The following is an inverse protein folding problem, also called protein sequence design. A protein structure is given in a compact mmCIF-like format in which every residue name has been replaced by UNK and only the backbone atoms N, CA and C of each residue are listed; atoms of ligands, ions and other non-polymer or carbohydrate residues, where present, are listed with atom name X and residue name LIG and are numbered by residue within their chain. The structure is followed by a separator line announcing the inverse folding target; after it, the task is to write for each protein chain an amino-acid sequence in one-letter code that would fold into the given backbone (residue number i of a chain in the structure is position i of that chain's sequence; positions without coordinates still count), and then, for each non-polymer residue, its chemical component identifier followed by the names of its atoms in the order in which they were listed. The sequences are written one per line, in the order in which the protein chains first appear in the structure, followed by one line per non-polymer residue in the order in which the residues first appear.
data_IF_204394079478
#
_entry.id   IF_204394079478
#
_cell.length_a   1.000
_cell.length_b   1.000
_cell.length_c   1.000
_cell.angle_alpha   90.00
_cell.angle_beta   90.00
_cell.angle_gamma   90.00
#
_symmetry.space_group_name_H-M   'P 1'
#
loop_
_entity.id
_entity.type
_entity.pdbx_description
1 polymer ?
#
# COMPACT_ATOMS: atom_id res chain seq x y z
N UNK A 1 30.24 42.10 -9.34
CA UNK A 1 28.86 41.63 -8.95
C UNK A 1 28.29 41.36 -9.64
N UNK A 2 28.43 39.88 -9.82
CA UNK A 2 27.27 38.66 -10.68
C UNK A 2 26.48 38.10 -9.67
N UNK A 3 25.29 37.89 -10.56
CA UNK A 3 24.29 37.98 -9.89
C UNK A 3 23.82 36.68 -8.85
N UNK A 4 23.05 36.78 -7.81
CA UNK A 4 22.17 35.56 -7.23
C UNK A 4 21.41 34.46 -8.12
N UNK A 5 21.50 34.95 -9.31
CA UNK A 5 20.51 34.28 -10.52
C UNK A 5 19.91 32.57 -10.82
N UNK A 6 21.37 31.94 -10.74
CA UNK A 6 22.01 31.13 -11.73
C UNK A 6 21.70 29.85 -10.57
N UNK A 7 22.15 29.87 -9.34
CA UNK A 7 21.85 28.69 -8.06
C UNK A 7 20.77 28.69 -8.03
N UNK A 8 19.36 29.28 -8.09
CA UNK A 8 18.03 29.18 -8.14
C UNK A 8 17.29 28.78 -9.55
N UNK A 9 18.21 28.82 -10.57
CA UNK A 9 17.53 27.93 -11.89
C UNK A 9 18.28 26.73 -11.65
N UNK A 10 19.34 26.57 -11.14
CA UNK A 10 20.05 24.85 -11.31
C UNK A 10 19.24 24.31 -10.16
N UNK A 11 18.88 24.52 -8.73
CA UNK A 11 17.67 23.50 -8.50
C UNK A 11 16.53 23.23 -8.84
N UNK A 12 15.95 24.25 -9.28
CA UNK A 12 15.02 24.24 -10.06
C UNK A 12 14.69 23.08 -11.38
N UNK A 13 15.73 23.27 -11.99
CA UNK A 13 16.35 22.22 -12.91
C UNK A 13 16.73 20.85 -12.45
N UNK A 14 16.91 20.79 -11.30
CA UNK A 14 17.61 19.48 -10.54
C UNK A 14 16.52 18.83 -10.24
N UNK A 15 15.24 19.32 -9.48
CA UNK A 15 14.26 19.03 -8.90
C UNK A 15 13.20 18.78 -10.52
N UNK A 16 12.95 19.31 -11.36
CA UNK A 16 12.49 19.19 -12.20
C UNK A 16 12.98 17.96 -12.81
N UNK A 17 13.83 17.64 -13.11
CA UNK A 17 14.72 16.66 -13.74
C UNK A 17 14.09 15.26 -12.77
N UNK A 18 14.28 15.47 -11.55
CA UNK A 18 14.23 13.82 -10.80
C UNK A 18 12.28 13.95 -10.75
N UNK A 19 11.38 14.97 -10.86
CA UNK A 19 9.88 14.60 -10.99
C UNK A 19 10.11 13.81 -12.46
N UNK A 20 11.01 14.73 -13.31
CA UNK A 20 10.44 13.62 -14.83
C UNK A 20 11.76 12.80 -14.90
N UNK A 21 12.07 12.29 -13.91
CA UNK A 21 12.57 10.79 -13.63
C UNK A 21 11.02 9.73 -13.35
N UNK A 22 10.44 10.49 -12.36
CA UNK A 22 8.59 9.95 -11.67
C UNK A 22 8.30 9.74 -12.71
N UNK A 23 7.99 11.00 -14.13
CA UNK A 23 7.30 11.16 -14.73
C UNK A 23 7.12 10.13 -16.23
N UNK A 24 8.40 9.60 -16.27
CA UNK A 24 8.77 8.68 -17.26
C UNK A 24 8.60 6.97 -16.61
N UNK A 25 7.41 6.28 -15.94
CA UNK A 25 6.78 5.42 -15.75
C UNK A 25 5.47 5.12 -16.58
N UNK A 26 4.81 5.80 -17.65
CA UNK A 26 4.24 5.65 -17.91
C UNK A 26 4.21 4.68 -19.30
N UNK A 27 3.41 3.76 -19.37
CA UNK A 27 2.55 2.92 -20.16
C UNK A 27 3.50 2.57 -21.83
N UNK A 28 3.96 1.38 -21.70
CA UNK A 28 3.98 -0.28 -22.29
C UNK A 28 4.45 -1.44 -21.75
N UNK A 29 3.73 -1.93 -20.86
CA UNK A 29 4.28 -3.53 -20.76
C UNK A 29 2.93 -4.11 -21.10
N UNK A 30 3.36 -4.90 -22.02
CA UNK A 30 2.76 -5.79 -22.81
C UNK A 30 2.12 -6.60 -21.98
N UNK A 31 1.56 -7.44 -21.61
CA UNK A 31 0.91 -8.71 -20.23
C UNK A 31 1.29 -9.83 -20.96
N UNK A 32 3.13 -9.89 -20.49
CA UNK A 32 3.59 -11.60 -20.28
C UNK A 32 2.81 -12.17 -20.23
N UNK A 33 2.27 -13.52 -20.55
CA UNK A 33 1.14 -14.47 -20.55
C UNK A 33 1.67 -15.11 -19.36
N UNK A 34 2.61 -14.72 -18.48
CA UNK A 34 3.28 -15.75 -17.75
C UNK A 34 3.24 -15.00 -16.01
N UNK A 35 2.29 -15.56 -14.94
CA UNK A 35 2.21 -15.35 -13.91
C UNK A 35 2.22 -13.96 -13.53
N UNK A 36 1.54 -13.37 -13.04
CA UNK A 36 1.21 -12.00 -12.38
C UNK A 36 -0.44 -12.11 -12.00
N UNK A 37 -1.05 -13.20 -11.61
CA UNK A 37 -2.38 -13.28 -10.90
C UNK A 37 -2.76 -12.99 -9.15
N UNK A 38 -1.54 -13.35 -8.33
CA UNK A 38 -1.49 -13.40 -7.21
C UNK A 38 0.19 -12.77 -6.52
N UNK A 39 0.71 -12.04 -5.69
CA UNK A 39 1.62 -11.43 -5.59
C UNK A 39 1.57 -11.00 -3.87
N UNK A 40 2.75 -11.99 -3.24
CA UNK A 40 3.37 -11.73 -1.66
C UNK A 40 4.45 -10.54 -1.93
N UNK A 41 4.06 -9.26 -0.62
CA UNK A 41 5.32 -8.41 0.13
C UNK A 41 6.46 -9.52 0.48
N UNK A 42 7.47 -8.36 -0.13
CA UNK A 42 8.75 -9.59 0.20
C UNK A 42 9.28 -8.54 1.64
N UNK A 43 7.95 -7.34 2.39
CA UNK A 43 8.58 -6.78 3.13
C UNK A 43 8.57 -8.06 4.67
N UNK A 44 9.17 -8.58 4.90
CA UNK A 44 9.42 -9.85 5.69
C UNK A 44 9.60 -8.81 7.33
N UNK A 45 8.72 -9.56 7.94
CA UNK A 45 8.42 -8.50 9.81
C UNK A 45 7.56 -7.38 9.60
N UNK A 46 6.90 -7.20 8.38
CA UNK A 46 5.64 -5.93 8.49
C UNK A 46 5.11 -6.52 8.90
N UNK A 47 4.22 -5.12 9.59
CA UNK A 47 3.19 -5.21 11.02
C UNK A 47 1.62 -6.00 9.71
N UNK A 48 1.57 -5.29 9.07
CA UNK A 48 0.53 -6.20 7.60
C UNK A 48 0.89 -6.86 6.64
N UNK A 49 0.75 -8.03 6.53
CA UNK A 49 0.65 -8.91 5.44
C UNK A 49 0.08 -7.85 4.39
N UNK A 50 0.35 -8.10 2.83
CA UNK A 50 0.28 -7.30 1.65
C UNK A 50 0.21 -8.30 0.50
N UNK A 51 -0.65 -8.48 -0.24
CA UNK A 51 -0.89 -8.69 -1.61
C UNK A 51 -1.41 -8.46 -2.53
N UNK A 52 -1.37 -8.68 -3.79
CA UNK A 52 -2.07 -8.18 -4.49
C UNK A 52 -2.24 -8.80 -6.28
N UNK A 53 -3.12 -8.88 -6.86
CA UNK A 53 -3.35 -9.24 -7.84
C UNK A 53 -4.69 -9.11 -9.24
N UNK A 54 -4.52 -9.67 -10.11
CA UNK A 54 -5.80 -10.05 -10.76
C UNK A 54 -7.19 -10.87 -10.11
N UNK A 55 -7.85 -10.28 -10.29
CA UNK A 55 -9.37 -10.88 -10.17
C UNK A 55 -10.36 -10.94 -10.98
N UNK A 56 -11.80 -11.42 -11.29
CA UNK A 56 -12.80 -11.29 -12.20
C UNK A 56 -13.73 -10.81 -10.78
N UNK A 57 -14.15 -9.57 -10.74
CA UNK A 57 -15.58 -9.20 -9.79
C UNK A 57 -16.69 -8.77 -11.01
N UNK A 58 -18.41 -9.70 -9.93
CA UNK A 58 -19.48 -9.30 -10.61
C UNK A 58 -19.81 -7.76 -10.10
N UNK A 59 -20.04 -7.12 -11.03
CA UNK A 59 -20.14 -5.68 -10.71
C UNK A 59 -21.48 -4.94 -11.41
N UNK A 60 -22.43 -4.18 -10.95
CA UNK A 60 -23.57 -3.61 -11.30
C UNK A 60 -24.29 -4.49 -11.08
N UNK A 61 -26.03 -4.47 -11.43
CA UNK A 61 -26.70 -4.77 -11.13
C UNK A 61 -27.66 -6.09 -11.77
N UNK A 62 -26.90 -5.74 -13.41
CA UNK A 62 -26.92 -6.74 -14.27
C UNK A 62 -25.99 -8.06 -14.12
N UNK A 63 -25.40 -8.03 -13.33
CA UNK A 63 -24.00 -9.12 -12.81
C UNK A 63 -22.94 -8.76 -13.97
N UNK A 64 -22.51 -7.90 -14.43
CA UNK A 64 -21.08 -7.83 -15.44
C UNK A 64 -20.05 -8.28 -14.48
N UNK A 65 -19.03 -9.31 -15.02
CA UNK A 65 -17.63 -9.51 -14.80
C UNK A 65 -17.08 -8.20 -15.46
N UNK A 66 -15.81 -7.83 -14.34
CA UNK A 66 -15.33 -6.93 -14.60
C UNK A 66 -13.55 -7.33 -14.05
N UNK A 67 -12.80 -7.92 -14.68
CA UNK A 67 -11.38 -7.73 -14.24
C UNK A 67 -10.44 -6.78 -13.57
N UNK A 68 -10.72 -6.49 -12.47
CA UNK A 68 -9.83 -5.49 -11.58
C UNK A 68 -8.93 -5.86 -10.92
N UNK A 69 -8.34 -5.09 -10.57
CA UNK A 69 -6.58 -5.32 -9.60
C UNK A 69 -7.31 -4.98 -8.44
N UNK A 70 -6.61 -6.01 -7.36
CA UNK A 70 -7.20 -5.80 -6.10
C UNK A 70 -5.91 -5.93 -5.50
N UNK A 71 -6.03 -5.93 -3.97
CA UNK A 71 -5.07 -5.41 -2.95
C UNK A 71 -5.49 -5.91 -1.21
N UNK A 72 -4.62 -6.25 -0.94
CA UNK A 72 -4.72 -7.30 0.34
C UNK A 72 -3.89 -6.59 1.22
N UNK A 73 -4.50 -5.75 2.38
CA UNK A 73 -3.37 -5.11 3.02
C UNK A 73 -3.97 -5.15 4.91
N UNK A 74 -3.55 -6.26 5.28
CA UNK A 74 -3.84 -7.10 6.18
C UNK A 74 -5.02 -7.80 6.32
N UNK A 75 -6.33 -7.41 6.61
CA UNK A 75 -7.62 -7.70 6.28
C UNK A 75 -8.98 -6.96 5.11
N UNK A 76 -8.30 -5.71 4.91
CA UNK A 76 -8.37 -4.56 3.95
C UNK A 76 -8.57 -5.36 2.76
N UNK A 77 -9.38 -5.12 1.69
CA UNK A 77 -9.02 -5.56 0.42
C UNK A 77 -10.12 -4.44 -0.45
N UNK A 78 -9.12 -3.57 -1.39
CA UNK A 78 -9.29 -2.17 -2.07
C UNK A 78 -9.14 -3.15 -3.33
N UNK A 79 -10.13 -2.48 -4.36
CA UNK A 79 -9.90 -2.64 -5.77
C UNK A 79 -9.97 -1.59 -6.49
N UNK A 80 -8.91 -1.85 -7.50
CA UNK A 80 -8.87 -0.62 -8.98
C UNK A 80 -8.88 -0.94 -10.40
N UNK A 81 -9.22 -0.47 -11.20
CA UNK A 81 -9.39 -1.05 -12.25
C UNK A 81 -8.32 -1.66 -12.91
N UNK A 82 -6.86 -0.30 -12.71
CA UNK A 82 -5.47 -0.86 -13.01
C UNK A 82 -4.76 -1.15 -11.85
N UNK A 83 -3.24 -1.76 -11.69
CA UNK A 83 -2.09 -1.75 -11.17
C UNK A 83 -1.89 0.14 -11.41
N UNK A 84 -1.19 0.77 -9.86
CA UNK A 84 -1.30 2.25 -9.76
C UNK A 84 -2.64 3.21 -10.41
N UNK A 85 -3.72 2.80 -10.46
CA UNK A 85 -4.75 3.61 -9.95
C UNK A 85 -5.76 3.63 -8.12
N UNK A 86 -6.16 4.97 -8.10
CA UNK A 86 -6.95 5.17 -6.98
C UNK A 86 -8.19 3.51 -6.66
N UNK A 87 -7.98 3.55 -5.83
CA UNK A 87 -8.89 2.52 -5.10
C UNK A 87 -10.41 2.79 -5.49
N UNK A 88 -10.80 2.18 -6.25
CA UNK A 88 -12.93 2.58 -7.00
C UNK A 88 -13.85 2.08 -5.39
N UNK A 89 -12.70 1.43 -4.32
CA UNK A 89 -13.89 0.62 -3.42
C UNK A 89 -12.92 -0.03 -2.68
N UNK A 90 -12.71 -0.13 -1.24
CA UNK A 90 -12.37 -0.85 -0.41
C UNK A 90 -13.39 -1.23 0.96
N UNK A 91 -12.81 -2.51 1.62
CA UNK A 91 -13.88 -2.73 2.64
C UNK A 91 -12.63 -3.70 3.90
N UNK A 92 -13.38 -3.60 4.58
CA UNK A 92 -12.64 -5.05 5.91
C UNK A 92 -13.31 -6.60 5.51
N UNK A 93 -12.99 -7.45 5.01
CA UNK A 93 -13.35 -9.03 5.38
C UNK A 93 -13.58 -9.11 6.77
N UNK A 94 -14.79 -9.96 6.23
CA UNK A 94 -15.64 -10.59 7.99
C UNK A 94 -14.58 -11.75 7.67
N UNK A 95 -15.10 -12.43 6.66
CA UNK A 95 -14.78 -13.78 6.36
C UNK A 95 -14.62 -14.43 4.95
N UNK A 96 -13.71 -15.33 4.03
CA UNK A 96 -13.57 -15.56 2.60
C UNK A 96 -14.55 -17.57 2.86
N UNK A 97 -15.20 -17.27 1.46
CA UNK A 97 -15.79 -18.65 1.39
C UNK A 97 -15.44 -18.87 -0.19
N UNK A 98 -15.06 -20.22 -0.09
CA UNK A 98 -14.98 -20.93 -1.52
C UNK A 98 -16.16 -21.38 -2.04
N UNK A 99 -16.63 -20.88 -3.29
CA UNK A 99 -17.73 -21.60 -3.72
C UNK A 99 -17.92 -22.71 -4.22
N UNK A 100 -18.98 -23.55 -3.30
CA UNK A 100 -19.02 -25.02 -3.24
C UNK A 100 -19.19 -25.47 -5.22
N UNK A 101 -18.20 -26.33 -5.39
CA UNK A 101 -18.47 -27.24 -7.03
C UNK A 101 -17.43 -25.86 -7.87
N UNK A 102 -17.11 -24.97 -7.23
CA UNK A 102 -16.47 -23.83 -8.44
C UNK A 102 -15.29 -23.16 -7.51
N UNK A 103 -14.21 -24.11 -8.21
CA UNK A 103 -13.10 -23.88 -7.33
C UNK A 103 -12.20 -22.63 -7.70
N UNK A 104 -12.77 -21.84 -8.66
CA UNK A 104 -12.11 -20.52 -9.29
C UNK A 104 -12.63 -19.35 -8.36
N UNK A 105 -14.04 -19.55 -7.88
CA UNK A 105 -14.72 -18.77 -7.25
C UNK A 105 -14.39 -18.59 -6.17
N UNK A 106 -14.47 -17.27 -5.26
CA UNK A 106 -14.42 -16.77 -4.35
C UNK A 106 -15.46 -15.94 -4.25
N UNK A 107 -15.90 -15.83 -2.76
CA UNK A 107 -16.99 -14.90 -2.05
C UNK A 107 -16.10 -14.18 -0.70
N UNK A 108 -16.35 -12.74 -1.01
CA UNK A 108 -15.29 -11.86 -0.06
C UNK A 108 -16.50 -11.46 0.32
N UNK A 109 -16.94 -12.02 2.07
CA UNK A 109 -18.05 -11.49 3.11
C UNK A 109 -17.50 -9.98 3.52
N UNK A 110 -18.09 -8.92 3.43
CA UNK A 110 -17.44 -7.52 4.27
C UNK A 110 -17.96 -7.59 5.31
N UNK A 111 -17.44 -6.93 6.13
CA UNK A 111 -17.70 -6.52 7.34
C UNK A 111 -18.99 -5.60 7.58
N UNK A 112 -19.42 -4.62 6.22
CA UNK A 112 -20.11 -3.90 5.55
C UNK A 112 -21.70 -4.50 5.15
N UNK A 113 -21.43 -6.17 5.83
CA UNK A 113 -22.26 -7.03 4.86
C UNK A 113 -22.27 -6.96 3.22
N UNK A 114 -21.92 -6.49 2.35
CA UNK A 114 -21.55 -6.74 1.37
C UNK A 114 -20.97 -7.90 0.64
N UNK A 115 -20.89 -9.04 -0.32
CA UNK A 115 -20.60 -9.86 -0.34
C UNK A 115 -19.73 -9.66 -1.95
N UNK A 116 -18.44 -9.41 -1.87
CA UNK A 116 -17.56 -9.27 -3.34
C UNK A 116 -17.82 -10.65 -3.85
N UNK A 117 -18.66 -11.36 -4.92
CA UNK A 117 -17.96 -12.35 -5.55
C UNK A 117 -17.05 -12.30 -6.65
N UNK A 118 -16.02 -13.14 -6.76
CA UNK A 118 -15.25 -12.90 -7.78
C UNK A 118 -14.30 -14.24 -8.50
N UNK A 119 -13.74 -14.16 -9.12
CA UNK A 119 -13.45 -15.56 -10.23
C UNK A 119 -11.73 -14.91 -10.47
N UNK A 120 -11.21 -16.08 -9.65
CA UNK A 120 -9.81 -16.21 -10.21
C UNK A 120 -9.22 -16.73 -11.81
N UNK A 121 -8.21 -16.72 -12.10
CA UNK A 121 -7.73 -17.38 -13.25
C UNK A 121 -8.07 -19.24 -13.26
N UNK A 122 -7.03 -19.59 -12.09
CA UNK A 122 -7.31 -20.62 -12.10
C UNK A 122 -7.59 -21.25 -10.28
N UNK A 123 -7.79 -22.45 -10.34
CA UNK A 123 -8.07 -22.83 -8.72
C UNK A 123 -6.80 -22.69 -7.84
N UNK A 124 -5.38 -22.53 -8.33
CA UNK A 124 -4.50 -22.62 -7.52
C UNK A 124 -3.90 -20.62 -7.28
N UNK A 125 -4.68 -19.75 -7.78
CA UNK A 125 -4.93 -18.76 -7.54
C UNK A 125 -6.19 -18.14 -6.25
N UNK A 126 -7.08 -19.30 -6.26
CA UNK A 126 -7.91 -18.93 -5.76
C UNK A 126 -7.55 -19.53 -4.21
N UNK A 127 -6.96 -20.59 -3.97
CA UNK A 127 -6.45 -21.11 -2.75
C UNK A 127 -5.32 -20.34 -2.39
N UNK A 128 -4.64 -19.31 -3.05
CA UNK A 128 -3.54 -18.22 -2.92
C UNK A 128 -4.14 -17.10 -2.48
N UNK A 129 -5.04 -16.91 -2.91
CA UNK A 129 -5.99 -15.48 -1.93
C UNK A 129 -6.75 -16.28 -0.97
N UNK A 130 -7.26 -17.03 -0.99
CA UNK A 130 -8.10 -17.87 0.42
C UNK A 130 -6.98 -17.78 1.93
N UNK A 131 -5.85 -18.14 1.34
CA UNK A 131 -4.81 -18.80 2.36
C UNK A 131 -4.09 -17.33 2.70
N UNK A 132 -4.05 -16.39 1.46
CA UNK A 132 -3.53 -15.31 2.56
C UNK A 132 -4.38 -14.68 3.16
N UNK A 133 -6.22 -14.48 3.14
CA UNK A 133 -7.03 -14.30 4.10
C UNK A 133 -6.80 -14.54 4.90
N UNK A 134 -6.50 -15.89 5.18
CA UNK A 134 -7.00 -16.60 6.69
C UNK A 134 -5.41 -16.39 7.12
N UNK A 135 -4.48 -16.33 6.70
CA UNK A 135 -3.58 -16.12 7.45
C UNK A 135 -3.40 -14.41 8.18
N UNK A 136 -4.04 -13.71 7.06
CA UNK A 136 -4.14 -12.26 7.71
C UNK A 136 -4.80 -12.22 8.73
N UNK A 137 -6.10 -12.79 9.07
CA UNK A 137 -7.17 -13.05 10.05
C UNK A 137 -6.84 -13.48 11.34
N UNK A 138 -5.94 -14.80 11.21
CA UNK A 138 -5.22 -15.53 12.32
C UNK A 138 -4.12 -14.24 12.95
N UNK A 139 -3.63 -13.52 12.17
CA UNK A 139 -2.80 -12.07 12.86
C UNK A 139 -3.72 -11.23 13.79
N UNK A 140 -5.04 -11.09 13.60
CA UNK A 140 -6.28 -9.49 13.72
C UNK A 140 -6.14 -9.78 15.12
N UNK A 141 -5.43 -10.54 15.95
CA UNK A 141 -5.37 -10.59 17.36
C UNK A 141 -3.86 -10.19 18.17
N UNK A 142 -3.00 -9.81 16.83
CA UNK A 142 -1.68 -9.42 17.12
C UNK A 142 -1.64 -7.90 16.90
N UNK A 143 -2.07 -6.96 17.44
CA UNK A 143 -2.20 -5.67 17.85
C UNK A 143 -1.16 -5.17 17.75
N UNK A 144 -1.17 -3.53 16.98
CA UNK A 144 0.07 -2.56 17.08
C UNK A 144 0.74 -2.66 18.10
N UNK A 145 -0.01 -2.70 19.26
CA UNK A 145 1.02 -2.43 20.44
C UNK A 145 1.93 -3.92 21.06
N UNK A 146 1.45 -4.81 20.84
CA UNK A 146 2.29 -6.40 20.80
C UNK A 146 3.92 -6.31 19.62
N UNK A 147 3.23 -5.90 18.36
CA UNK A 147 4.16 -5.86 17.11
C UNK A 147 4.98 -4.51 17.47
N UNK A 148 4.93 -3.43 18.43
CA UNK A 148 6.07 -2.73 18.79
C UNK A 148 6.90 -3.33 19.62
N UNK A 149 6.16 -3.67 21.17
CA UNK A 149 6.84 -4.59 22.35
C UNK A 149 7.40 -5.98 21.55
N UNK A 150 6.95 -6.55 20.53
CA UNK A 150 8.41 -7.40 19.74
C UNK A 150 9.07 -7.25 19.41
N UNK A 151 9.15 -5.69 18.58
CA UNK A 151 10.00 -5.52 17.85
C UNK A 151 11.21 -4.83 18.99
N UNK A 152 10.73 -4.11 19.92
CA UNK A 152 11.76 -3.61 20.84
C UNK A 152 12.79 -4.89 21.50
N UNK A 153 11.87 -5.83 21.91
CA UNK A 153 11.75 -7.13 22.76
C UNK A 153 13.45 -7.82 21.54
N UNK A 154 12.81 -7.98 20.39
CA UNK A 154 13.84 -9.05 19.60
C UNK A 154 14.78 -8.41 18.80
N UNK A 155 14.94 -6.65 19.00
CA UNK A 155 15.65 -5.65 18.09
C UNK A 155 16.08 -5.71 16.88
N UNK A 156 14.34 -6.16 16.59
CA UNK A 156 14.11 -6.08 14.90
C UNK A 156 13.21 -4.99 14.56
N UNK A 157 13.60 -4.55 13.23
CA UNK A 157 12.78 -3.25 12.71
C UNK A 157 11.59 -3.24 12.92
N UNK A 158 10.98 -1.87 12.83
CA UNK A 158 10.00 -1.69 12.73
C UNK A 158 9.05 -1.53 11.13
N UNK A 159 8.76 -2.42 10.89
CA UNK A 159 8.31 -2.14 9.21
C UNK A 159 6.68 -1.86 9.31
N UNK A 160 6.19 -1.13 8.75
CA UNK A 160 4.93 -0.92 7.76
C UNK A 160 5.64 -0.63 6.40
N UNK A 161 4.03 -1.58 5.82
CA UNK A 161 4.04 -1.41 4.46
C UNK A 161 2.59 -1.51 3.89
N UNK A 162 1.98 -1.09 3.08
CA UNK A 162 0.63 -0.64 2.44
C UNK A 162 0.80 0.22 0.97
N UNK A 163 -0.43 -0.25 0.01
CA UNK A 163 -0.66 0.77 -0.72
C UNK A 163 -1.52 1.90 0.02
N UNK A 164 -0.94 2.98 -0.96
CA UNK A 164 -1.28 4.65 -0.20
C UNK A 164 -1.53 5.46 -1.81
N UNK A 165 -2.69 6.42 -1.31
CA UNK A 165 -2.78 7.14 -2.62
C UNK A 165 -2.05 8.43 -2.50
N UNK A 166 -1.05 8.51 -3.69
CA UNK A 166 -0.41 10.14 -3.11
C UNK A 166 -1.48 11.35 -3.85
N UNK A 167 -1.72 12.59 -2.76
CA UNK A 167 -2.19 13.51 -3.35
C UNK A 167 -1.39 14.44 -3.60
N UNK A 168 -2.17 15.02 -4.78
CA UNK A 168 -1.76 16.62 -5.11
C UNK A 168 -2.35 17.64 -3.77
N UNK A 169 -2.09 19.02 -4.39
CA UNK A 169 -2.05 20.17 -3.41
C UNK A 169 -3.58 20.57 -3.87
N UNK A 170 -4.72 19.32 -4.92
CA UNK A 170 -6.04 20.05 -4.53
C UNK A 170 -6.75 18.55 -4.25
N UNK A 171 -5.80 17.76 -3.41
CA UNK A 171 -6.58 16.38 -2.97
C UNK A 171 -7.29 15.69 -4.35
N UNK A 172 -6.54 15.80 -5.35
CA UNK A 172 -6.40 14.57 -6.69
C UNK A 172 -5.52 13.86 -6.56
N UNK A 173 -6.12 12.38 -6.31
CA UNK A 173 -5.06 11.43 -6.99
C UNK A 173 -4.36 11.61 -7.67
N UNK A 174 -3.01 11.30 -7.66
CA UNK A 174 -1.86 11.56 -9.04
C UNK A 174 -1.23 10.62 -9.00
N UNK A 175 -1.35 9.60 -8.17
CA UNK A 175 -1.28 7.78 -8.04
C UNK A 175 -1.25 6.71 -6.95
N UNK A 176 -1.31 5.79 -7.28
CA UNK A 176 -1.06 4.77 -5.92
C UNK A 176 0.19 4.06 -6.00
N UNK A 177 0.74 3.64 -5.04
CA UNK A 177 2.03 2.86 -4.76
C UNK A 177 1.86 2.44 -4.02
N UNK A 178 2.95 1.77 -3.77
CA UNK A 178 2.97 0.36 -2.69
C UNK A 178 4.54 0.77 -1.86
N UNK A 179 4.23 1.70 -0.26
CA UNK A 179 5.37 2.31 0.51
C UNK A 179 5.53 1.49 1.50
N UNK A 180 6.58 1.29 2.04
CA UNK A 180 7.67 0.59 2.93
C UNK A 180 7.88 1.63 3.90
N UNK A 181 8.18 1.79 5.07
CA UNK A 181 8.66 2.64 6.23
C UNK A 181 9.42 1.42 6.99
N UNK A 182 10.24 1.49 7.43
CA UNK A 182 11.09 0.72 7.81
C UNK A 182 12.18 1.55 9.44
N UNK A 183 11.58 1.98 10.20
CA UNK A 183 11.99 2.72 10.83
C UNK A 183 11.19 4.01 10.69
N UNK A 184 12.56 4.94 10.23
CA UNK A 184 12.01 5.92 9.69
C UNK A 184 12.31 6.28 8.14
N UNK A 185 13.22 5.30 7.58
CA UNK A 185 13.47 5.19 6.31
C UNK A 185 12.18 5.01 5.19
N UNK A 186 12.00 6.01 4.73
CA UNK A 186 10.62 5.98 3.76
C UNK A 186 10.96 5.58 2.41
N UNK A 187 10.38 4.17 1.72
CA UNK A 187 10.86 3.68 0.31
C UNK A 187 9.09 3.53 -0.36
N UNK A 188 9.61 3.73 -1.82
CA UNK A 188 8.07 2.88 -2.68
C UNK A 188 8.57 2.51 -4.07
N UNK A 189 7.82 1.73 -4.08
CA UNK A 189 7.48 0.85 -5.37
C UNK A 189 6.13 0.98 -5.82
N UNK A 190 5.96 1.25 -7.58
CA UNK A 190 5.33 0.89 -8.33
C UNK A 190 4.03 -0.05 -7.90
N UNK A 191 4.36 -1.11 -7.77
CA UNK A 191 4.08 -2.18 -6.86
C UNK A 191 4.87 -3.39 -5.82
N UNK A 192 3.86 -4.55 -5.44
CA UNK A 192 4.60 -5.38 -4.44
C UNK A 192 5.58 -6.37 -4.77
N UNK A 193 5.67 -6.57 -5.89
CA UNK A 193 6.96 -7.14 -6.25
C UNK A 193 8.35 -6.59 -6.80
N UNK A 194 7.94 -5.50 -6.75
CA UNK A 194 9.42 -4.43 -7.27
C UNK A 194 10.07 -4.10 -6.05
N UNK A 195 11.01 -4.23 -5.63
CA UNK A 195 12.21 -4.15 -4.69
C UNK A 195 12.26 -2.40 -4.45
N UNK A 196 11.24 -2.21 -3.51
CA UNK A 196 11.05 -0.68 -3.03
C UNK A 196 12.69 0.83 -2.93
N UNK A 197 12.43 1.66 -3.65
CA UNK A 197 13.30 2.59 -3.85
C UNK A 197 13.27 3.64 -2.83
N UNK A 198 14.59 3.70 -2.17
CA UNK A 198 14.55 4.76 -0.72
C UNK A 198 14.16 6.12 -1.13
N UNK A 199 12.71 6.79 -1.03
CA UNK A 199 13.13 8.56 -1.18
C UNK A 199 13.03 8.99 -0.16
N UNK A 200 13.19 9.07 1.24
CA UNK A 200 14.10 9.68 2.05
C UNK A 200 13.85 9.06 3.74
N UNK A 201 14.05 9.68 4.46
CA UNK A 201 14.20 9.57 5.90
C UNK A 201 12.71 10.60 6.20
N UNK A 202 11.48 9.81 7.22
CA UNK A 202 10.89 10.56 7.78
C UNK A 202 11.36 11.89 9.46
N UNK A 203 10.93 12.98 9.05
CA UNK A 203 10.90 13.98 9.99
C UNK A 203 9.87 14.44 10.58
N UNK A 204 8.66 14.04 10.19
CA UNK A 204 7.55 14.46 10.45
C UNK A 204 6.10 14.06 9.85
N UNK A 205 5.11 13.99 10.59
CA UNK A 205 3.98 13.53 9.85
C UNK A 205 2.99 14.10 10.94
N UNK A 206 1.49 14.86 10.27
CA UNK A 206 0.52 15.35 10.54
C UNK A 206 -0.17 14.71 9.84
N UNK A 207 -2.35 15.45 10.33
CA UNK A 207 -3.25 15.14 9.74
C UNK A 207 -3.17 16.02 8.55
N UNK A 208 -3.36 15.71 7.52
CA UNK A 208 -3.52 16.32 6.23
C UNK A 208 -4.98 17.34 6.20
N UNK A 209 -5.27 17.62 5.74
CA UNK A 209 -6.69 18.88 4.73
C UNK A 209 -7.87 17.70 4.52
N UNK A 210 -6.98 16.82 4.19
CA UNK A 210 -8.35 15.56 3.16
C UNK A 210 -8.09 14.73 4.08
N UNK A 211 -9.75 14.09 3.94
CA UNK A 211 -9.89 13.02 4.80
C UNK A 211 -9.31 12.09 4.80
N UNK A 212 -9.59 10.73 5.48
CA UNK A 212 -8.19 9.49 5.39
C UNK A 212 -6.34 10.18 5.43
N UNK A 213 -6.30 11.51 5.09
CA UNK A 213 -4.96 11.09 4.56
C UNK A 213 -4.04 12.00 5.85
N UNK A 214 -2.85 11.99 5.66
CA UNK A 214 -1.58 12.30 6.13
C UNK A 214 -0.88 13.13 5.70
N UNK A 215 -0.13 14.33 6.34
CA UNK A 215 1.04 14.94 5.18
C UNK A 215 2.54 14.08 6.23
N UNK A 216 3.31 13.24 5.41
CA UNK A 216 4.84 12.93 5.84
C UNK A 216 5.48 14.20 5.20
N UNK A 217 6.52 14.69 6.03
CA UNK A 217 7.67 15.50 5.99
C UNK A 217 9.02 14.56 6.11
N UNK A 218 10.08 14.91 4.80
CA UNK A 218 10.99 14.42 4.93
C UNK A 218 12.07 15.54 4.99
N UNK A 219 13.81 14.88 5.25
CA UNK A 219 14.99 15.91 5.50
C UNK A 219 14.97 16.22 4.22
N UNK A 220 14.85 15.60 3.16
CA UNK A 220 15.72 16.46 1.63
C UNK A 220 14.37 16.68 0.52
N UNK A 221 13.52 15.80 0.82
CA UNK A 221 12.39 15.86 -0.38
C UNK A 221 11.29 16.98 -0.05
N UNK A 222 10.38 17.20 -0.44
CA UNK A 222 9.46 18.13 -0.23
C UNK A 222 8.37 17.19 0.72
N UNK A 223 7.34 17.74 1.46
CA UNK A 223 6.33 16.90 1.78
C UNK A 223 5.24 16.16 1.26
N UNK A 224 4.74 15.14 1.05
CA UNK A 224 3.90 13.88 0.66
C UNK A 224 2.47 14.07 1.52
N UNK A 225 1.57 14.07 0.85
CA UNK A 225 0.03 13.66 1.21
C UNK A 225 -0.03 12.31 0.92
N UNK A 226 -0.52 11.32 1.65
CA UNK A 226 -0.96 10.41 1.59
C UNK A 226 -2.25 9.82 1.92
N UNK A 227 -3.23 9.42 1.04
CA UNK A 227 -4.65 8.87 1.61
C UNK A 227 -4.74 7.19 1.54
N UNK A 228 -5.37 6.97 2.64
CA UNK A 228 -5.39 5.65 3.48
C UNK A 228 -6.66 5.41 2.92
N UNK A 229 -7.07 4.60 2.38
CA UNK A 229 -8.39 3.44 2.14
C UNK A 229 -9.01 2.78 2.97
N UNK A 230 -8.34 3.08 4.35
CA UNK A 230 -9.01 2.70 5.33
C UNK A 230 -8.36 3.52 7.03
N UNK A 231 -9.18 4.38 7.57
CA UNK A 231 -8.89 5.20 8.82
C UNK A 231 -8.11 4.05 9.87
N UNK A 232 -8.13 2.73 10.12
CA UNK A 232 -7.35 2.22 10.95
C UNK A 232 -6.24 1.95 10.31
N UNK A 233 -6.18 1.82 9.33
CA UNK A 233 -4.40 2.12 8.53
C UNK A 233 -3.80 3.07 9.02
N UNK A 234 -4.57 4.48 8.92
CA UNK A 234 -4.04 5.73 8.91
C UNK A 234 -3.50 5.93 10.42
N UNK A 235 -4.33 5.49 11.17
CA UNK A 235 -4.20 5.16 13.06
C UNK A 235 -3.10 4.36 12.98
N UNK A 236 -2.68 3.45 12.19
CA UNK A 236 -1.95 1.94 12.69
C UNK A 236 0.17 3.10 12.35
N UNK A 237 -0.67 4.16 11.07
CA UNK A 237 0.60 4.42 10.47
C UNK A 237 1.04 5.86 11.15
N UNK A 238 0.08 6.66 11.69
CA UNK A 238 0.27 7.36 12.86
C UNK A 238 1.03 7.23 14.14
N UNK A 239 0.70 6.18 14.41
CA UNK A 239 0.98 5.51 15.90
C UNK A 239 2.12 5.20 15.95
N UNK A 240 2.24 4.41 14.74
CA UNK A 240 4.13 3.99 14.48
C UNK A 240 5.36 4.80 14.10
N UNK A 241 4.93 5.40 13.70
CA UNK A 241 5.63 6.42 13.15
C UNK A 241 6.27 7.49 13.85
N UNK A 242 5.53 8.24 15.08
CA UNK A 242 5.84 8.79 16.66
C UNK A 242 5.79 8.23 16.93
N UNK A 243 5.92 6.64 17.34
CA UNK A 243 6.75 5.97 17.91
C UNK A 243 8.22 6.02 17.44
N UNK A 244 8.54 5.67 16.31
CA UNK A 244 9.85 5.62 15.78
C UNK A 244 10.35 6.85 16.00
N UNK A 245 9.52 7.93 15.78
CA UNK A 245 10.62 9.54 16.14
C UNK A 245 10.72 9.25 17.73
N UNK A 246 10.05 9.05 18.28
CA UNK A 246 10.35 9.11 19.93
C UNK A 246 11.02 8.24 20.73
N UNK A 247 11.69 7.21 19.59
CA UNK A 247 12.77 5.93 20.13
C UNK A 247 13.52 6.16 19.15
N UNK A 248 14.40 7.03 19.07
CA UNK A 248 15.86 6.98 18.20
C UNK A 248 16.63 5.71 18.16
N UNK A 249 16.86 5.10 19.35
CA UNK A 249 17.62 3.96 19.47
C UNK A 249 16.66 2.69 18.94
N UNK A 250 15.50 2.64 18.15
CA UNK A 250 15.17 1.90 17.34
C UNK A 250 15.80 1.84 16.01
N UNK A 251 15.96 3.03 15.41
CA UNK A 251 17.12 3.20 14.14
C UNK A 251 18.04 1.98 14.22
N UNK A 252 18.78 1.38 15.21
CA UNK A 252 19.62 0.68 15.39
C UNK A 252 19.01 -0.68 15.67
N UNK A 253 18.51 -1.10 15.57
CA UNK A 253 17.57 -2.74 15.47
C UNK A 253 17.36 -3.23 13.89
N UNK A 254 18.35 -4.60 13.88
CA UNK A 254 18.75 -5.32 13.06
C UNK A 254 17.50 -6.59 12.26
#
# INVERSE_FOLDING_TARGET
MAAPSERRREMAKKVSRRQSSLASMSTTRLLSANQNDFKQSCTHGAFHKNFAGYMTIQTGFFGTWKTCFFTLQGIELSVADHEGMAASRSDTIAFVAASRGKPTFLEFHMKSKKVWKTRCISPDVANAWFSAVEDCMARLSYGVDRYLKSCAKRQTPTILSAWLSQLDSKGKVIGRYFYVLRHLTFSMAPNIDIVPEVYDVVTGVSAAVHDGAMEVRFETQPPMVLRFDAIELLRVWHMVVRTCMNEPSRAAFA
#
